data_IF_728103736094
#
_entry.id   IF_728103736094
#
_cell.length_a   1.000
_cell.length_b   1.000
_cell.length_c   1.000
_cell.angle_alpha   90.00
_cell.angle_beta   90.00
_cell.angle_gamma   90.00
#
_symmetry.space_group_name_H-M   'P 1'
#
loop_
_entity.id
_entity.type
_entity.pdbx_description
1 polymer ?
#
# COMPACT_ATOMS: atom_id res chain seq x y z
N UNK A 1 69.80 7.09 -8.60
CA UNK A 1 68.99 8.07 -8.27
C UNK A 1 67.19 7.16 -8.26
N UNK A 2 66.58 7.03 -6.89
CA UNK A 2 65.64 6.28 -6.51
C UNK A 2 64.44 7.61 -6.27
N UNK A 3 63.34 7.05 -7.38
CA UNK A 3 61.83 7.95 -7.64
C UNK A 3 61.45 7.46 -6.62
N UNK A 4 61.30 8.08 -5.39
CA UNK A 4 60.08 7.82 -4.63
C UNK A 4 58.95 7.92 -5.39
N UNK A 5 58.15 7.24 -5.48
CA UNK A 5 56.41 7.72 -6.05
C UNK A 5 55.50 7.87 -4.73
N UNK A 6 54.81 9.27 -4.17
CA UNK A 6 54.33 9.48 -3.18
C UNK A 6 52.45 9.19 -3.51
N UNK A 7 51.81 8.38 -3.07
CA UNK A 7 50.60 7.97 -3.47
C UNK A 7 50.05 8.88 -2.36
N UNK A 8 49.63 9.98 -3.20
CA UNK A 8 48.56 10.51 -2.65
C UNK A 8 46.91 9.69 -2.34
N UNK A 9 46.71 9.48 -1.21
CA UNK A 9 45.51 8.71 -0.55
C UNK A 9 44.55 9.91 -0.95
N UNK A 10 43.42 9.72 -1.36
CA UNK A 10 42.30 10.64 -1.90
C UNK A 10 41.92 10.05 -0.89
N UNK A 11 41.50 10.67 0.81
CA UNK A 11 40.68 11.05 1.73
C UNK A 11 38.85 11.24 1.07
N UNK A 12 38.37 9.73 0.86
CA UNK A 12 36.69 10.12 0.65
C UNK A 12 36.55 10.76 1.69
N UNK A 13 35.59 11.99 1.90
CA UNK A 13 34.79 12.49 3.31
C UNK A 13 34.28 11.41 3.67
N UNK A 14 34.67 11.27 4.73
CA UNK A 14 33.42 10.82 5.56
C UNK A 14 32.33 11.54 6.20
N UNK A 15 31.81 12.22 5.33
CA UNK A 15 30.91 12.85 5.09
C UNK A 15 29.59 12.28 5.54
N UNK A 16 28.93 11.79 6.44
CA UNK A 16 27.17 11.65 6.25
C UNK A 16 26.81 12.81 5.76
N UNK A 17 25.57 11.78 4.92
CA UNK A 17 25.31 13.34 4.07
C UNK A 17 23.81 13.82 5.24
N UNK A 18 24.03 15.23 5.82
CA UNK A 18 23.15 15.60 6.80
C UNK A 18 22.56 16.23 5.49
N UNK A 19 20.58 16.39 6.09
CA UNK A 19 20.00 16.92 5.03
C UNK A 19 20.07 18.51 6.20
N UNK A 20 20.16 19.50 4.91
CA UNK A 20 20.11 20.52 5.15
C UNK A 20 19.01 20.89 6.91
N UNK A 21 19.22 21.94 7.48
CA UNK A 21 18.82 22.07 8.63
C UNK A 21 17.36 22.88 7.94
N UNK A 22 16.43 22.57 8.54
CA UNK A 22 14.67 22.96 7.84
C UNK A 22 14.35 21.78 6.77
N UNK A 23 14.98 20.99 6.39
CA UNK A 23 14.63 20.04 5.31
C UNK A 23 13.38 19.08 5.47
N UNK A 24 13.61 18.60 7.48
CA UNK A 24 12.49 17.60 7.85
C UNK A 24 11.77 18.52 8.21
N UNK A 25 10.34 17.77 7.90
CA UNK A 25 8.83 18.19 8.70
C UNK A 25 8.65 17.13 8.84
N UNK A 26 7.86 16.97 10.13
CA UNK A 26 7.57 15.67 10.62
C UNK A 26 6.12 16.19 10.93
N UNK A 27 5.01 15.57 10.48
CA UNK A 27 3.68 15.53 10.70
C UNK A 27 2.77 14.53 11.13
N UNK A 28 2.39 14.01 12.48
CA UNK A 28 1.74 12.55 12.91
C UNK A 28 0.44 12.83 12.31
N UNK A 29 -0.23 11.92 11.17
CA UNK A 29 -1.36 12.26 10.48
C UNK A 29 -1.94 11.14 10.60
N UNK A 30 -1.96 9.98 11.64
CA UNK A 30 -2.39 9.13 12.21
C UNK A 30 -2.55 8.75 13.40
N UNK A 31 -2.83 9.54 14.89
CA UNK A 31 -2.65 9.52 15.93
C UNK A 31 -3.80 8.86 17.05
N UNK A 32 -3.81 7.75 17.61
CA UNK A 32 -4.74 6.94 18.35
C UNK A 32 -5.19 7.91 18.87
N UNK A 33 -4.46 8.60 20.03
CA UNK A 33 -4.21 9.49 21.13
C UNK A 33 -5.45 10.70 20.96
N UNK A 34 -5.74 10.54 19.54
CA UNK A 34 -6.91 11.54 19.72
C UNK A 34 -8.19 11.07 19.24
N UNK A 35 -8.46 9.61 18.91
CA UNK A 35 -9.80 8.89 19.66
C UNK A 35 -9.58 7.96 19.84
N UNK A 36 -10.31 7.47 21.44
CA UNK A 36 -9.95 6.69 22.04
C UNK A 36 -10.99 5.35 21.76
N UNK A 37 -11.64 5.55 20.30
CA UNK A 37 -12.36 4.29 19.97
C UNK A 37 -11.25 3.76 18.94
N UNK A 38 -10.58 3.99 18.53
CA UNK A 38 -9.45 3.76 17.74
C UNK A 38 -7.92 3.07 18.70
N UNK A 39 -8.01 1.58 18.71
CA UNK A 39 -7.07 1.19 19.10
C UNK A 39 -5.63 1.64 18.88
N UNK A 40 -5.16 1.37 17.28
CA UNK A 40 -4.19 2.11 16.46
C UNK A 40 -4.63 2.08 15.02
N UNK A 41 -3.51 2.78 14.39
CA UNK A 41 -3.43 3.03 13.20
C UNK A 41 -2.37 1.97 12.55
N UNK A 42 -2.36 0.71 11.44
CA UNK A 42 -1.25 0.25 10.94
C UNK A 42 -0.88 0.19 9.40
N UNK A 43 0.01 -0.29 9.05
CA UNK A 43 0.32 -0.56 7.92
C UNK A 43 -0.18 0.88 6.49
N UNK A 44 1.10 1.43 6.22
CA UNK A 44 0.73 3.00 5.93
C UNK A 44 1.16 2.41 4.05
N UNK A 45 0.17 3.48 3.19
CA UNK A 45 0.67 3.22 2.38
C UNK A 45 0.77 5.10 1.42
N UNK A 46 1.18 5.31 0.53
CA UNK A 46 1.08 6.63 0.20
C UNK A 46 1.30 6.62 -1.48
N UNK A 47 0.61 6.96 -2.23
CA UNK A 47 1.25 7.78 -3.82
C UNK A 47 0.83 9.04 -3.95
N UNK A 48 1.53 10.14 -4.51
CA UNK A 48 1.29 11.32 -5.82
C UNK A 48 0.30 11.10 -6.70
N UNK A 49 -1.28 11.75 -6.58
CA UNK A 49 -1.21 12.11 -7.92
C UNK A 49 -1.14 12.60 -8.78
N UNK A 50 -1.52 12.93 -10.17
CA UNK A 50 -0.98 13.00 -11.50
C UNK A 50 -1.16 14.96 -11.32
N UNK A 51 -2.14 15.30 -10.33
CA UNK A 51 -2.07 16.82 -9.96
C UNK A 51 -0.84 16.81 -9.20
N UNK A 52 -0.45 16.07 -8.41
CA UNK A 52 0.67 16.76 -7.33
C UNK A 52 0.16 16.13 -5.74
N UNK A 53 -0.99 16.63 -5.76
CA UNK A 53 -1.70 15.80 -4.48
C UNK A 53 -1.26 14.63 -4.08
N UNK A 54 -0.97 14.44 -2.89
CA UNK A 54 -0.66 13.18 -1.71
C UNK A 54 -1.87 12.80 -1.18
N UNK A 55 -1.83 10.98 -1.38
CA UNK A 55 -2.58 10.74 -0.98
C UNK A 55 -2.11 9.65 0.17
N UNK A 56 -2.20 9.41 1.38
CA UNK A 56 -1.99 8.23 2.61
C UNK A 56 -3.06 7.83 2.73
N UNK A 57 -2.76 6.63 2.71
CA UNK A 57 -3.98 5.39 3.22
C UNK A 57 -3.36 4.25 4.31
N UNK A 58 -4.07 3.96 5.55
CA UNK A 58 -3.88 3.37 6.59
C UNK A 58 -4.86 2.27 7.36
N UNK A 59 -4.61 1.06 7.52
CA UNK A 59 -5.24 0.77 8.80
C UNK A 59 -5.81 1.50 9.88
N UNK A 60 -7.41 1.95 9.99
CA UNK A 60 -7.89 1.99 10.92
C UNK A 60 -8.40 0.81 11.72
N UNK A 61 -7.78 0.43 13.06
CA UNK A 61 -8.46 -0.33 13.44
C UNK A 61 -8.82 -0.50 14.85
N UNK A 62 -9.76 -0.63 15.34
CA UNK A 62 -10.86 -0.12 16.20
C UNK A 62 -10.71 -0.83 17.46
N UNK A 63 -11.30 -1.97 17.43
CA UNK A 63 -11.26 -2.99 18.88
C UNK A 63 -9.83 -3.30 19.47
N UNK A 64 -9.00 -3.72 18.64
CA UNK A 64 -8.09 -3.87 18.44
C UNK A 64 -6.68 -3.85 17.67
N UNK A 65 -5.49 -3.87 18.26
CA UNK A 65 -4.63 -3.98 17.21
C UNK A 65 -4.18 -5.03 16.56
N UNK A 66 -5.05 -6.25 16.38
CA UNK A 66 -4.70 -7.45 16.59
C UNK A 66 -4.53 -7.21 14.70
N UNK A 67 -3.97 -8.05 13.84
CA UNK A 67 -4.27 -8.41 12.50
C UNK A 67 -5.28 -8.94 12.04
N UNK A 68 -5.63 -8.86 10.78
CA UNK A 68 -6.93 -9.54 9.83
C UNK A 68 -7.87 -10.42 10.73
N UNK A 69 -7.16 -11.62 10.75
CA UNK A 69 -7.83 -12.76 11.87
C UNK A 69 -8.85 -12.40 12.47
N UNK A 70 -7.59 -11.36 13.51
CA UNK A 70 -8.04 -11.11 14.93
C UNK A 70 -9.11 -10.14 15.25
N UNK A 71 -9.22 -8.99 14.33
CA UNK A 71 -9.90 -8.09 14.54
C UNK A 71 -11.49 -8.23 13.28
N UNK A 72 -12.52 -8.14 14.04
CA UNK A 72 -13.58 -7.66 13.45
C UNK A 72 -14.30 -6.26 13.10
N UNK A 73 -13.43 -5.54 12.83
CA UNK A 73 -13.57 -3.75 12.15
C UNK A 73 -12.39 -3.21 12.30
N UNK A 74 -11.47 -3.68 10.86
CA UNK A 74 -10.41 -3.21 10.28
C UNK A 74 -11.23 -1.92 9.25
N UNK A 75 -10.88 -0.93 9.09
CA UNK A 75 -11.30 -0.07 8.14
C UNK A 75 -10.08 0.92 7.56
N UNK A 76 -9.84 0.87 6.06
CA UNK A 76 -9.47 1.61 5.64
C UNK A 76 -9.83 3.27 5.54
N UNK A 77 -8.42 3.91 6.18
CA UNK A 77 -8.76 6.01 6.29
C UNK A 77 -7.70 6.07 5.14
N UNK A 78 -7.51 7.24 4.83
CA UNK A 78 -7.37 7.92 4.00
C UNK A 78 -7.00 9.49 4.83
N UNK A 79 -5.60 10.20 4.79
CA UNK A 79 -6.09 11.87 4.48
C UNK A 79 -5.02 12.37 3.34
N UNK A 80 -5.42 13.31 2.54
CA UNK A 80 -4.78 13.82 1.57
C UNK A 80 -4.26 15.46 1.87
N UNK A 81 -2.88 15.60 1.27
CA UNK A 81 -2.90 16.59 0.82
C UNK A 81 -2.62 17.32 0.06
N UNK A 82 -3.05 18.93 -0.46
CA UNK A 82 -3.01 19.40 -1.53
C UNK A 82 -2.21 20.76 -1.86
N UNK A 83 -0.91 20.59 -0.64
CA UNK A 83 0.29 21.53 -0.04
C UNK A 83 1.35 20.95 -0.26
N UNK A 84 1.74 19.31 -0.90
CA UNK A 84 2.70 18.80 -0.83
C UNK A 84 3.35 18.46 0.41
N UNK A 85 2.44 18.10 1.51
CA UNK A 85 2.50 16.95 2.66
C UNK A 85 2.80 18.33 4.00
N UNK A 86 2.20 19.70 3.98
CA UNK A 86 2.65 20.98 4.97
C UNK A 86 1.22 20.84 5.89
N UNK A 87 0.30 20.46 4.78
CA UNK A 87 -1.26 20.65 5.61
C UNK A 87 -2.25 19.01 5.01
N UNK A 88 -2.94 18.89 5.72
CA UNK A 88 -3.68 17.56 5.40
C UNK A 88 -5.46 17.52 6.12
N UNK A 89 -5.93 17.07 5.14
CA UNK A 89 -7.20 17.08 5.49
C UNK A 89 -7.35 16.40 6.90
N UNK A 90 -8.63 16.36 7.04
CA UNK A 90 -9.38 15.34 8.43
C UNK A 90 -9.29 13.50 7.59
N UNK A 91 -9.79 12.65 8.48
CA UNK A 91 -9.51 11.55 8.21
C UNK A 91 -11.21 10.96 7.79
N UNK A 92 -10.72 10.13 6.50
CA UNK A 92 -11.87 9.83 5.23
C UNK A 92 -12.08 8.33 5.61
N UNK A 93 -12.79 7.93 5.98
CA UNK A 93 -13.09 6.38 5.69
C UNK A 93 -13.21 6.05 4.26
N UNK A 94 -12.87 5.27 3.82
CA UNK A 94 -12.79 4.82 2.09
C UNK A 94 -13.31 3.51 1.86
N UNK A 95 -13.39 2.55 3.09
CA UNK A 95 -13.49 1.18 2.87
C UNK A 95 -13.69 0.85 4.38
N UNK A 96 -15.12 1.21 4.54
CA UNK A 96 -15.61 0.67 6.14
C UNK A 96 -17.11 -0.67 5.53
N UNK A 97 -16.67 -1.71 5.80
CA UNK A 97 -17.34 -2.60 6.22
C UNK A 97 -18.46 -3.32 7.63
N UNK A 98 -19.55 -3.99 7.59
CA UNK A 98 -20.55 -3.84 8.29
C UNK A 98 -19.57 -5.14 9.79
N UNK A 99 -19.42 -4.83 10.65
CA UNK A 99 -19.09 -5.38 11.89
C UNK A 99 -19.13 -7.04 11.58
N UNK A 100 -18.27 -7.50 11.80
CA UNK A 100 -17.78 -9.21 11.32
C UNK A 100 -16.96 -8.99 10.15
N UNK A 101 -16.55 -7.97 9.29
CA UNK A 101 -15.94 -8.10 8.09
C UNK A 101 -14.62 -6.74 8.31
N UNK A 102 -13.71 -7.16 7.85
CA UNK A 102 -12.47 -6.27 8.04
C UNK A 102 -11.77 -6.34 6.52
N UNK A 103 -11.37 -5.32 6.30
CA UNK A 103 -9.91 -4.94 5.09
C UNK A 103 -8.75 -4.42 5.89
N UNK A 104 -7.50 -4.60 5.21
CA UNK A 104 -6.59 -4.30 6.05
C UNK A 104 -5.82 -4.37 4.66
N UNK A 105 -4.19 -3.63 5.25
CA UNK A 105 -3.09 -3.62 4.39
C UNK A 105 -2.96 -2.94 3.30
N UNK A 106 -3.23 -1.84 2.96
CA UNK A 106 -3.72 -1.00 2.15
C UNK A 106 -2.80 -0.82 1.08
N UNK A 107 -2.72 -0.69 -0.24
CA UNK A 107 -1.46 -0.49 -1.45
C UNK A 107 -1.86 0.29 -2.19
N UNK A 108 -1.83 1.02 -2.50
CA UNK A 108 -1.90 1.91 -3.94
C UNK A 108 -1.12 1.87 -5.09
N UNK A 109 -1.15 1.94 -6.31
CA UNK A 109 -0.45 2.15 -7.59
C UNK A 109 -1.30 3.67 -7.89
N UNK A 110 -0.42 5.07 -8.30
CA UNK A 110 -0.56 5.84 -9.12
C UNK A 110 -0.57 5.48 -10.62
N UNK A 111 -1.41 5.83 -11.35
CA UNK A 111 -1.59 5.05 -13.15
C UNK A 111 -1.58 6.93 -13.68
N UNK A 112 -0.23 7.05 -14.15
CA UNK A 112 0.40 8.46 -14.45
C UNK A 112 -0.42 8.32 -16.29
N UNK A 113 -0.88 7.36 -16.25
CA UNK A 113 -1.61 7.54 -17.85
C UNK A 113 -2.91 8.41 -17.61
N UNK A 114 -3.64 7.05 -16.77
CA UNK A 114 -5.21 7.66 -17.02
C UNK A 114 -5.35 8.70 -15.82
N UNK A 115 -4.47 9.10 -14.90
CA UNK A 115 -4.52 9.60 -13.49
C UNK A 115 -5.51 8.80 -12.33
N UNK A 116 -5.66 8.05 -12.52
CA UNK A 116 -6.55 6.90 -11.63
C UNK A 116 -5.38 6.82 -10.55
N UNK A 117 -6.19 6.61 -8.85
CA UNK A 117 -5.65 5.99 -7.74
C UNK A 117 -5.94 4.52 -7.66
N UNK A 118 -5.33 3.66 -7.81
CA UNK A 118 -5.91 2.22 -7.57
C UNK A 118 -5.90 1.59 -5.99
N UNK A 119 -6.59 1.51 -5.27
CA UNK A 119 -6.30 0.96 -3.93
C UNK A 119 -6.54 -0.06 -3.76
N UNK A 120 -5.69 -1.23 -3.30
CA UNK A 120 -6.28 -2.63 -3.01
C UNK A 120 -5.88 -2.94 -1.62
N UNK A 121 -6.36 -3.27 -1.01
CA UNK A 121 -6.83 -4.61 -0.07
C UNK A 121 -7.14 -5.65 0.34
N UNK A 122 -6.58 -6.15 1.48
CA UNK A 122 -7.46 -7.53 1.70
C UNK A 122 -8.36 -7.71 2.84
N UNK A 123 -9.39 -8.73 2.24
CA UNK A 123 -10.54 -8.56 2.89
C UNK A 123 -10.57 -9.87 3.22
N UNK A 124 -11.56 -10.14 4.44
CA UNK A 124 -12.43 -11.13 5.37
C UNK A 124 -13.62 -10.95 6.03
N UNK A 125 -14.39 -12.02 5.78
CA UNK A 125 -15.91 -12.02 6.53
C UNK A 125 -15.27 -13.00 7.52
N UNK A 126 -14.88 -12.38 8.86
CA UNK A 126 -15.00 -13.41 9.75
C UNK A 126 -16.45 -14.09 10.33
N UNK A 127 -17.53 -13.78 10.20
CA UNK A 127 -18.43 -14.12 10.53
C UNK A 127 -18.72 -15.39 9.74
N UNK A 128 -18.78 -15.58 8.61
CA UNK A 128 -19.03 -16.40 7.17
C UNK A 128 -18.33 -17.56 6.86
N UNK A 129 -16.78 -16.78 6.90
CA UNK A 129 -15.55 -17.53 5.96
C UNK A 129 -14.43 -17.23 6.14
N UNK A 130 -14.76 -17.15 7.59
CA UNK A 130 -13.06 -16.69 8.47
C UNK A 130 -11.99 -17.77 7.75
N UNK A 131 -10.98 -17.02 7.48
CA UNK A 131 -9.99 -18.24 7.22
C UNK A 131 -10.19 -17.59 5.61
N UNK A 132 -10.98 -17.21 4.99
CA UNK A 132 -10.74 -16.77 3.33
C UNK A 132 -10.26 -15.66 3.30
N UNK A 133 -9.08 -15.16 2.47
CA UNK A 133 -8.53 -14.38 2.06
C UNK A 133 -8.82 -13.95 1.19
N UNK A 134 -9.58 -12.77 0.15
CA UNK A 134 -10.05 -12.23 -0.57
C UNK A 134 -9.17 -11.02 -0.88
N UNK A 135 -8.88 -10.57 -2.10
CA UNK A 135 -8.30 -9.53 -2.59
C UNK A 135 -9.23 -8.34 -3.13
N UNK A 136 -9.11 -7.35 -2.91
CA UNK A 136 -9.97 -6.42 -3.02
C UNK A 136 -9.34 -4.97 -4.42
N UNK A 137 -10.18 -4.09 -4.57
CA UNK A 137 -9.68 -2.91 -4.82
C UNK A 137 -11.17 -1.65 -5.13
N UNK A 138 -10.63 -0.67 -4.95
CA UNK A 138 -11.45 0.42 -4.87
C UNK A 138 -10.81 1.59 -6.13
N UNK A 139 -10.87 2.06 -6.68
CA UNK A 139 -10.48 3.12 -7.47
C UNK A 139 -11.10 4.59 -7.32
N UNK A 140 -10.05 5.63 -7.48
CA UNK A 140 -9.98 7.21 -7.83
C UNK A 140 -9.69 7.70 -9.31
N UNK A 141 -10.62 8.12 -9.91
CA UNK A 141 -10.54 9.31 -11.22
C UNK A 141 -10.52 10.67 -10.70
N UNK A 142 -10.90 10.86 -9.61
CA UNK A 142 -10.66 12.35 -8.73
C UNK A 142 -9.69 12.55 -7.85
N UNK A 143 -8.32 11.95 -7.83
CA UNK A 143 -6.96 12.31 -7.34
C UNK A 143 -7.71 12.06 -5.73
N UNK A 144 -8.54 11.17 -5.46
CA UNK A 144 -8.38 10.27 -4.21
C UNK A 144 -9.91 11.07 -3.69
N UNK A 145 -10.62 11.75 -4.23
CA UNK A 145 -11.96 12.35 -3.93
C UNK A 145 -13.12 11.96 -3.51
N UNK A 146 -13.22 11.17 -4.74
CA UNK A 146 -14.08 9.96 -4.63
C UNK A 146 -13.86 8.47 -4.96
N UNK A 147 -14.34 7.26 -4.27
CA UNK A 147 -14.06 5.96 -4.81
C UNK A 147 -15.05 5.34 -5.06
N UNK A 148 -14.70 4.58 -6.25
CA UNK A 148 -15.36 3.33 -6.87
C UNK A 148 -16.44 2.12 -5.82
N UNK A 149 -17.35 1.58 -5.72
CA UNK A 149 -17.71 0.25 -5.01
C UNK A 149 -16.46 -0.41 -5.32
N UNK A 150 -15.99 -1.23 -4.06
CA UNK A 150 -15.53 -2.77 -3.72
C UNK A 150 -15.43 -3.72 -4.83
N UNK A 151 -14.53 -4.17 -5.89
CA UNK A 151 -14.41 -4.83 -6.53
C UNK A 151 -13.29 -6.50 -6.19
N UNK A 152 -13.99 -7.32 -6.64
CA UNK A 152 -13.60 -8.75 -5.78
C UNK A 152 -12.30 -9.18 -7.18
N UNK A 153 -11.03 -9.27 -7.07
CA UNK A 153 -10.17 -9.19 -7.68
C UNK A 153 -9.41 -10.85 -7.44
N UNK A 154 -9.72 -11.45 -6.34
CA UNK A 154 -9.33 -12.65 -5.95
C UNK A 154 -9.17 -13.59 -7.39
N UNK A 155 -10.29 -14.10 -7.96
CA UNK A 155 -9.96 -14.91 -9.10
C UNK A 155 -8.89 -14.17 -10.56
N UNK A 156 -9.01 -13.09 -10.44
CA UNK A 156 -7.96 -13.06 -11.65
C UNK A 156 -6.46 -12.93 -10.97
N UNK A 157 -6.27 -13.18 -9.96
CA UNK A 157 -4.70 -13.01 -8.91
C UNK A 157 -4.03 -14.22 -8.17
N UNK A 158 -5.36 -15.12 -7.94
CA UNK A 158 -5.17 -16.16 -7.30
C UNK A 158 -5.64 -17.30 -7.98
N UNK A 159 -5.16 -18.55 -8.19
CA UNK A 159 -5.65 -19.94 -7.93
C UNK A 159 -6.76 -20.40 -7.78
N UNK A 160 -7.89 -21.41 -8.09
CA UNK A 160 -8.63 -21.26 -7.25
C UNK A 160 -8.04 -22.56 -6.03
N UNK A 161 -7.31 -23.40 -6.10
CA UNK A 161 -6.80 -23.73 -5.53
C UNK A 161 -5.81 -23.69 -3.83
N UNK A 162 -5.99 -22.10 -4.04
CA UNK A 162 -5.24 -21.20 -2.96
C UNK A 162 -6.38 -20.46 -2.18
N UNK A 163 -7.80 -21.17 -2.55
CA UNK A 163 -8.87 -20.33 -1.48
C UNK A 163 -8.48 -20.49 -0.39
N UNK A 164 -8.07 -21.41 0.14
CA UNK A 164 -7.81 -21.63 1.70
C UNK A 164 -6.36 -21.41 1.98
N UNK A 165 -5.69 -20.79 1.01
CA UNK A 165 -4.23 -20.31 1.49
C UNK A 165 -3.98 -19.12 2.33
N UNK A 166 -2.89 -18.44 3.06
CA UNK A 166 -3.08 -17.90 3.26
C UNK A 166 -2.51 -16.99 2.44
N UNK A 167 -2.60 -16.19 2.01
CA UNK A 167 -2.63 -14.71 0.77
C UNK A 167 -2.65 -13.62 0.91
N UNK A 168 -2.14 -12.42 0.74
CA UNK A 168 -2.04 -11.12 0.89
C UNK A 168 -1.87 -10.47 -0.25
N UNK A 169 -2.37 -9.21 -0.84
CA UNK A 169 -1.46 -8.19 -1.82
C UNK A 169 -0.52 -7.41 -0.16
N UNK A 170 0.62 -7.59 -1.09
CA UNK A 170 1.73 -6.91 0.13
C UNK A 170 1.32 -5.62 0.27
N UNK A 171 1.40 -4.52 1.55
CA UNK A 171 1.18 -3.55 1.89
C UNK A 171 2.02 -2.18 1.38
N UNK A 172 1.83 -1.04 0.98
CA UNK A 172 2.37 0.18 0.69
C UNK A 172 2.58 0.75 -0.64
N UNK A 173 2.84 0.05 -1.64
CA UNK A 173 3.17 0.44 -3.02
C UNK A 173 2.80 -0.15 -4.39
N UNK A 174 2.68 -0.89 -4.92
CA UNK A 174 3.18 -1.15 -6.49
C UNK A 174 3.33 0.17 -7.01
N UNK A 175 3.70 -0.21 -8.70
CA UNK A 175 4.49 0.14 -9.64
C UNK A 175 3.62 0.16 -11.11
N UNK A 176 3.80 1.70 -11.91
CA UNK A 176 3.61 1.48 -13.06
C UNK A 176 5.12 1.49 -13.68
N UNK A 177 4.93 0.76 -15.04
CA UNK A 177 6.42 0.82 -15.63
C UNK A 177 6.51 1.82 -16.91
N UNK A 178 7.40 2.01 -17.40
CA UNK A 178 7.67 2.90 -18.23
C UNK A 178 6.68 2.85 -19.93
N UNK A 179 6.22 1.10 -19.82
CA UNK A 179 5.48 1.03 -20.78
C UNK A 179 3.92 1.27 -20.59
N UNK A 180 3.49 1.63 -19.29
CA UNK A 180 2.48 1.63 -18.41
C UNK A 180 1.52 0.71 -18.15
N UNK A 181 2.34 -0.72 -17.78
CA UNK A 181 2.00 -1.76 -17.49
C UNK A 181 1.83 -1.77 -15.73
N UNK A 182 0.84 -1.98 -14.84
CA UNK A 182 0.86 -1.59 -13.76
C UNK A 182 1.15 -3.56 -12.89
N UNK A 183 2.04 -3.08 -11.89
CA UNK A 183 2.52 -4.37 -11.62
C UNK A 183 2.48 -4.31 -9.99
N UNK A 184 2.25 -5.32 -9.51
CA UNK A 184 2.40 -5.37 -7.34
C UNK A 184 2.38 -6.76 -7.50
N UNK A 185 3.00 -7.00 -6.29
CA UNK A 185 3.23 -7.97 -5.51
C UNK A 185 2.01 -8.74 -4.63
N UNK A 186 1.95 -10.05 -4.75
CA UNK A 186 1.11 -10.98 -3.63
C UNK A 186 2.09 -11.92 -3.20
N UNK A 187 1.82 -12.08 -1.75
CA UNK A 187 2.46 -13.16 -1.16
C UNK A 187 1.23 -14.31 -0.90
N UNK A 188 1.41 -15.40 -1.08
CA UNK A 188 0.96 -16.90 -0.79
C UNK A 188 1.72 -17.73 0.08
N UNK A 189 1.74 -17.72 1.54
CA UNK A 189 2.45 -18.37 1.85
C UNK A 189 3.34 -20.19 1.45
N UNK A 190 2.66 -20.82 1.13
CA UNK A 190 2.77 -21.93 1.02
C UNK A 190 3.12 -22.12 -0.93
N UNK A 191 3.04 -20.92 -1.49
CA UNK A 191 3.37 -20.77 -2.79
C UNK A 191 4.73 -19.70 -3.13
N UNK A 192 4.48 -18.79 -2.02
CA UNK A 192 5.82 -17.57 -2.38
C UNK A 192 5.78 -16.11 -2.94
N UNK A 193 6.18 -15.22 -3.25
CA UNK A 193 5.79 -13.89 -3.76
C UNK A 193 5.69 -14.56 -5.28
N UNK A 194 4.36 -13.61 -5.71
CA UNK A 194 3.93 -13.62 -6.67
C UNK A 194 3.44 -11.99 -7.32
N UNK A 195 4.57 -11.77 -8.59
CA UNK A 195 3.71 -10.93 -9.01
C UNK A 195 2.09 -10.76 -9.76
N UNK A 196 1.53 -10.04 -9.66
CA UNK A 196 0.58 -9.78 -10.45
C UNK A 196 -0.17 -8.14 -11.31
N UNK A 197 -0.08 -8.06 -12.40
CA UNK A 197 -0.47 -6.75 -13.20
C UNK A 197 -1.54 -6.50 -14.06
N UNK A 198 -1.52 -5.20 -14.57
CA UNK A 198 -2.67 -5.05 -15.68
C UNK A 198 -2.03 -4.65 -16.72
N UNK A 199 -2.36 -4.44 -17.81
CA UNK A 199 -2.40 -3.90 -18.92
C UNK A 199 -3.14 -3.08 -19.93
N UNK A 200 -4.11 -3.02 -18.88
CA UNK A 200 -5.43 -1.85 -19.09
C UNK A 200 -5.92 -1.41 -18.35
N UNK A 201 -4.89 -0.87 -17.53
CA UNK A 201 -5.33 0.57 -16.58
C UNK A 201 -6.42 0.06 -15.30
N UNK A 202 -5.70 -1.47 -15.04
CA UNK A 202 -6.50 -1.61 -13.83
C UNK A 202 -7.93 -2.38 -14.25
N UNK A 203 -8.54 -2.31 -15.24
CA UNK A 203 -10.03 -2.60 -15.52
C UNK A 203 -9.90 -4.35 -15.69
N UNK A 204 -8.58 -5.16 -16.04
CA UNK A 204 -8.60 -6.54 -15.80
C UNK A 204 -7.02 -6.51 -14.94
N UNK A 205 -6.73 -7.90 -13.99
CA UNK A 205 -5.56 -8.39 -13.45
C UNK A 205 -5.14 -9.34 -14.06
N UNK A 206 -4.24 -10.00 -14.10
CA UNK A 206 -3.57 -11.35 -14.07
C UNK A 206 -2.18 -11.80 -13.38
N UNK A 207 -2.76 -13.10 -12.79
CA UNK A 207 -1.37 -13.57 -12.07
C UNK A 207 -0.32 -13.96 -12.92
N UNK A 208 0.88 -13.62 -12.58
CA UNK A 208 2.28 -14.03 -13.47
C UNK A 208 2.31 -14.99 -12.80
N UNK A 209 2.52 -16.09 -12.83
CA UNK A 209 3.05 -17.60 -12.26
C UNK A 209 3.67 -18.12 -12.22
N UNK A 210 4.61 -17.16 -12.44
CA UNK A 210 6.02 -17.85 -11.80
C UNK A 210 6.51 -17.17 -10.11
N UNK A 211 6.52 -18.27 -9.12
CA UNK A 211 7.01 -17.20 -7.95
C UNK A 211 8.50 -16.72 -8.08
N UNK A 212 8.47 -15.69 -7.30
CA UNK A 212 10.09 -14.90 -7.28
C UNK A 212 10.45 -15.74 -6.11
N UNK A 213 11.60 -16.44 -6.52
CA UNK A 213 12.46 -16.88 -5.36
C UNK A 213 13.74 -15.98 -4.87
N UNK A 214 14.10 -15.11 -3.90
CA UNK A 214 14.91 -14.34 -3.01
C UNK A 214 16.34 -15.83 -3.91
N UNK A 215 17.16 -14.76 -4.67
CA UNK A 215 18.46 -15.57 -5.01
C UNK A 215 19.40 -16.52 -4.28
#
# INVERSE_FOLDING_TARGET
MLIILALLHSVAQNRNPELAEGLLEVNDLFNASANPDIACYRIPSIVTATNGDLVAAIDERVPSCEDLMGSRDINIVIRRSQDHGHSWSDIERVVDFPQGQSASDPSMIADEITGEIILFYNYMDLDREKDIYCLHVVKSDDHGQSWSEPEDITSQIAKEEWRKDFKFITSGRGIQTSSGTLLHCMVNLDHGLHLFGSDDHGQSWYLIDTPIKPG
#
